data_IF_653097787787
#
_entry.id   IF_653097787787
#
_cell.length_a   1.000
_cell.length_b   1.000
_cell.length_c   1.000
_cell.angle_alpha   90.00
_cell.angle_beta   90.00
_cell.angle_gamma   90.00
#
_symmetry.space_group_name_H-M   'P 1'
#
loop_
_entity.id
_entity.type
_entity.pdbx_description
1 polymer ?
#
# COMPACT_ATOMS: atom_id res chain seq x y z
N UNK A 1 -0.50 17.94 50.01
CA UNK A 1 0.00 16.66 49.57
C UNK A 1 -0.16 16.46 48.54
N UNK A 2 1.16 16.28 47.15
CA UNK A 2 1.40 16.09 46.11
C UNK A 2 0.71 14.44 45.73
N UNK A 3 0.18 14.35 44.69
CA UNK A 3 0.52 13.09 43.66
C UNK A 3 0.06 13.00 42.63
N UNK A 4 0.60 13.36 41.05
CA UNK A 4 0.61 12.94 39.81
C UNK A 4 -0.23 12.97 39.04
N UNK A 5 -0.28 13.77 37.90
CA UNK A 5 -0.93 13.72 36.73
C UNK A 5 -0.11 14.23 35.71
N UNK A 6 0.81 13.34 35.41
CA UNK A 6 2.11 13.71 34.27
C UNK A 6 2.99 12.36 33.88
N UNK A 7 2.36 11.27 33.05
CA UNK A 7 3.08 10.48 32.33
C UNK A 7 2.06 9.63 31.41
N UNK A 8 1.85 10.29 30.74
CA UNK A 8 1.17 9.34 29.74
C UNK A 8 1.33 10.33 27.84
N UNK A 9 1.96 11.47 27.86
CA UNK A 9 2.70 12.03 26.76
C UNK A 9 4.05 11.67 26.40
N UNK A 10 4.92 10.73 26.84
CA UNK A 10 5.93 10.75 26.81
C UNK A 10 6.84 9.03 25.64
N UNK A 11 5.12 8.28 25.46
CA UNK A 11 5.59 7.15 24.90
C UNK A 11 5.96 6.85 23.79
N UNK A 12 5.09 7.77 23.22
CA UNK A 12 4.52 7.66 21.34
C UNK A 12 5.69 8.45 20.86
N UNK A 13 6.48 9.26 21.48
CA UNK A 13 7.50 10.33 20.91
C UNK A 13 8.77 9.50 21.33
N UNK A 14 8.81 8.66 21.96
CA UNK A 14 9.72 8.02 22.10
C UNK A 14 10.49 6.55 21.06
N UNK A 15 8.96 6.06 20.57
CA UNK A 15 8.96 5.17 19.58
C UNK A 15 9.68 5.70 18.03
N UNK A 16 9.35 6.40 17.95
CA UNK A 16 9.95 7.53 16.71
C UNK A 16 11.86 7.69 16.85
N UNK A 17 11.70 8.14 17.79
CA UNK A 17 13.36 8.66 18.25
C UNK A 17 14.20 7.07 18.27
N UNK A 18 13.94 6.28 18.87
CA UNK A 18 14.75 5.03 18.77
C UNK A 18 14.59 4.42 17.99
N UNK A 19 13.44 4.39 16.78
CA UNK A 19 13.42 3.86 15.51
C UNK A 19 14.27 4.21 14.23
N UNK A 20 14.17 5.79 14.30
CA UNK A 20 15.38 6.57 13.91
C UNK A 20 16.79 6.68 14.41
N UNK A 21 16.72 6.37 15.64
CA UNK A 21 17.95 6.05 15.93
C UNK A 21 19.09 4.60 15.69
N UNK A 22 18.21 3.86 15.59
CA UNK A 22 18.72 2.29 15.13
C UNK A 22 18.47 2.21 13.44
N UNK A 23 18.22 3.32 13.38
CA UNK A 23 17.82 3.23 11.22
C UNK A 23 19.54 3.84 11.19
N UNK A 24 19.49 5.33 11.71
CA UNK A 24 20.90 5.94 11.93
C UNK A 24 21.98 5.26 12.08
N UNK A 25 22.42 4.54 12.82
CA UNK A 25 23.21 3.84 13.23
C UNK A 25 23.79 2.57 13.06
N UNK A 26 22.62 1.68 12.74
CA UNK A 26 22.90 0.28 11.37
C UNK A 26 22.76 0.88 10.31
N UNK A 27 21.41 0.86 9.72
CA UNK A 27 21.11 0.65 8.20
C UNK A 27 21.74 2.02 7.36
N UNK A 28 21.66 3.34 7.57
CA UNK A 28 22.05 4.55 7.26
C UNK A 28 23.65 4.69 7.24
N UNK A 29 24.52 4.58 8.24
CA UNK A 29 26.20 4.50 8.35
C UNK A 29 26.72 3.43 7.67
N UNK A 30 25.91 2.12 7.58
CA UNK A 30 26.71 0.90 6.36
C UNK A 30 26.34 1.46 5.29
N UNK A 31 25.20 2.09 4.72
CA UNK A 31 25.05 2.80 2.98
C UNK A 31 25.10 4.28 3.16
N UNK A 32 25.83 4.75 3.52
CA UNK A 32 26.32 6.02 3.36
C UNK A 32 26.31 6.73 2.09
N UNK A 33 26.93 6.03 1.08
CA UNK A 33 27.44 6.61 -0.21
C UNK A 33 25.75 6.06 -0.85
N UNK A 34 25.18 5.62 -0.98
CA UNK A 34 23.70 4.99 -1.28
C UNK A 34 22.97 6.14 -0.63
N UNK A 35 22.45 7.05 0.66
CA UNK A 35 21.78 7.81 0.92
C UNK A 35 21.93 9.05 0.63
N UNK A 36 23.20 9.31 0.14
CA UNK A 36 23.75 10.67 -0.41
C UNK A 36 23.57 11.03 -1.55
N UNK A 37 23.55 9.61 -2.94
CA UNK A 37 23.39 10.16 -3.87
C UNK A 37 22.21 9.90 -4.31
N UNK A 38 21.33 9.27 -2.90
CA UNK A 38 19.49 9.46 -2.96
C UNK A 38 18.90 10.79 -2.29
N UNK A 39 19.93 11.26 -1.67
CA UNK A 39 19.23 12.43 -1.14
C UNK A 39 19.44 13.96 -2.23
N UNK A 40 20.30 13.63 -3.31
CA UNK A 40 19.85 14.52 -4.48
C UNK A 40 18.85 14.03 -5.80
N UNK A 41 18.52 13.23 -5.84
CA UNK A 41 17.94 12.64 -6.70
C UNK A 41 16.84 11.19 -6.69
N UNK A 42 15.68 10.85 -7.18
CA UNK A 42 15.66 9.54 -6.98
C UNK A 42 15.23 9.64 -8.59
N UNK A 43 15.45 7.86 -9.05
CA UNK A 43 15.18 7.31 -10.47
C UNK A 43 14.70 5.97 -10.17
N UNK A 44 13.36 5.77 -9.67
CA UNK A 44 13.20 4.40 -9.24
C UNK A 44 12.39 3.96 -10.64
N UNK A 45 12.78 2.49 -10.84
CA UNK A 45 12.35 1.63 -11.74
C UNK A 45 11.00 1.05 -12.08
N UNK A 46 10.10 1.07 -11.40
CA UNK A 46 8.93 0.80 -11.58
C UNK A 46 8.50 1.65 -10.25
N UNK A 47 6.70 1.88 -10.83
CA UNK A 47 5.72 2.19 -9.62
C UNK A 47 5.13 0.84 -9.34
N UNK A 48 5.32 0.29 -8.05
CA UNK A 48 5.11 -0.83 -7.16
C UNK A 48 3.40 -0.39 -6.25
N UNK A 49 2.33 -0.84 -6.68
CA UNK A 49 1.17 -0.33 -5.88
C UNK A 49 0.83 -2.08 -5.44
N UNK A 50 0.63 -1.98 -4.28
CA UNK A 50 0.26 -3.06 -3.15
C UNK A 50 -0.48 -3.07 -2.15
N UNK A 51 -0.61 -3.86 -1.23
CA UNK A 51 -1.72 -3.80 -0.58
C UNK A 51 -1.08 -2.94 0.95
N UNK A 52 -1.72 -2.18 1.91
CA UNK A 52 -0.86 -2.00 3.29
C UNK A 52 -0.85 -3.14 4.13
N UNK A 53 -1.27 -4.09 4.09
CA UNK A 53 -0.89 -5.41 4.46
C UNK A 53 0.42 -5.80 5.11
N UNK A 54 0.37 -5.39 6.69
CA UNK A 54 1.99 -5.50 6.99
C UNK A 54 2.93 -6.58 7.10
N UNK A 55 2.47 -7.82 6.15
CA UNK A 55 3.17 -8.97 5.67
C UNK A 55 3.29 -9.25 3.93
N UNK A 56 3.81 -7.94 3.71
CA UNK A 56 3.92 -7.25 2.04
C UNK A 56 4.51 -5.67 2.68
N UNK A 57 5.81 -6.58 2.26
CA UNK A 57 6.77 -5.07 2.18
C UNK A 57 7.35 -5.13 0.59
N UNK A 58 6.95 -4.22 -0.08
CA UNK A 58 7.58 -4.10 -1.70
C UNK A 58 9.30 -4.23 -1.78
N UNK A 59 9.76 -3.63 -0.85
CA UNK A 59 11.11 -3.70 -1.11
C UNK A 59 11.83 -5.00 -1.06
N UNK A 60 11.34 -5.52 0.06
CA UNK A 60 12.22 -6.96 1.15
C UNK A 60 11.50 -8.24 -0.25
N UNK A 61 10.04 -8.13 -0.96
CA UNK A 61 9.82 -9.37 -1.58
C UNK A 61 10.45 -9.17 -3.24
N UNK A 62 10.41 -7.87 -3.47
CA UNK A 62 10.96 -7.36 -4.64
C UNK A 62 13.04 -7.47 -4.49
N UNK A 63 13.37 -7.74 -3.64
CA UNK A 63 14.65 -7.88 -3.37
C UNK A 63 15.42 -6.64 -4.07
N UNK A 64 14.71 -5.11 -3.53
CA UNK A 64 15.15 -4.31 -4.08
C UNK A 64 15.76 -3.07 -3.21
N UNK A 65 16.83 -2.03 -3.44
CA UNK A 65 17.33 -1.43 -2.54
C UNK A 65 16.26 -0.08 -2.74
N UNK A 66 16.37 0.99 -1.49
CA UNK A 66 15.82 2.25 -1.10
C UNK A 66 16.29 2.64 -2.80
N UNK A 67 15.21 3.19 -3.34
CA UNK A 67 15.13 4.45 -4.54
C UNK A 67 15.15 3.78 -5.78
N UNK A 68 14.78 2.57 -5.35
CA UNK A 68 14.69 1.33 -7.01
C UNK A 68 13.11 1.31 -7.14
N UNK A 69 12.51 1.73 -6.57
CA UNK A 69 10.80 1.76 -6.45
C UNK A 69 10.29 2.77 -6.29
N UNK A 70 9.22 2.77 -6.68
CA UNK A 70 8.15 4.46 -6.28
C UNK A 70 6.73 3.95 -6.21
N UNK A 71 6.24 3.75 -4.50
CA UNK A 71 5.42 2.67 -4.06
C UNK A 71 4.29 3.25 -3.62
N UNK A 72 3.20 3.02 -4.05
CA UNK A 72 1.81 3.18 -3.51
C UNK A 72 1.35 1.81 -2.57
N UNK A 73 0.63 2.59 -1.18
CA UNK A 73 0.29 1.33 -0.66
C UNK A 73 -0.88 1.52 0.17
N UNK A 74 -1.94 0.69 0.13
CA UNK A 74 -3.52 1.06 0.03
C UNK A 74 -4.24 -0.34 0.31
N UNK A 75 -5.59 -0.08 1.14
CA UNK A 75 -6.65 -1.47 1.20
C UNK A 75 -6.59 -2.01 0.61
N UNK A 76 -6.11 -3.53 -0.34
CA UNK A 76 -6.26 -4.60 -0.93
C UNK A 76 -5.70 -3.63 -2.42
N UNK A 77 -4.99 -3.13 -2.75
CA UNK A 77 -4.08 -2.65 -3.65
C UNK A 77 -4.60 -2.14 -4.82
N UNK A 78 -5.81 -1.36 -4.58
CA UNK A 78 -6.93 -0.98 -5.49
C UNK A 78 -6.77 0.69 -5.82
N UNK A 79 -6.56 0.26 -7.68
CA UNK A 79 -6.54 1.78 -8.53
C UNK A 79 -7.66 2.26 -8.85
N UNK A 80 -8.24 2.95 -8.48
CA UNK A 80 -9.02 3.77 -8.58
C UNK A 80 -9.21 4.22 -10.43
N UNK A 81 -10.50 4.09 -10.57
CA UNK A 81 -10.78 4.95 -12.17
C UNK A 81 -10.55 6.61 -12.35
N UNK A 82 -10.01 7.52 -13.19
CA UNK A 82 -9.62 8.60 -13.03
C UNK A 82 -10.88 9.17 -12.94
N UNK A 83 -10.88 10.60 -12.30
CA UNK A 83 -11.99 11.27 -12.07
C UNK A 83 -12.09 12.46 -11.73
N UNK A 84 -12.89 13.19 -11.40
CA UNK A 84 -12.75 14.74 -11.54
C UNK A 84 -12.16 15.39 -9.99
N UNK A 85 -12.24 14.95 -9.07
CA UNK A 85 -11.45 14.76 -7.88
C UNK A 85 -9.94 14.31 -7.72
N UNK A 86 -8.77 14.32 -7.87
CA UNK A 86 -7.31 13.49 -8.08
C UNK A 86 -7.50 12.50 -6.23
N UNK A 87 -7.38 11.82 -6.54
CA UNK A 87 -7.08 11.41 -5.25
C UNK A 87 -5.43 10.99 -5.07
N UNK A 88 -5.31 10.74 -3.78
CA UNK A 88 -3.34 10.32 -3.41
C UNK A 88 -2.70 8.96 -4.88
N UNK A 89 -3.91 8.40 -5.16
CA UNK A 89 -3.50 7.36 -5.97
C UNK A 89 -3.16 7.75 -7.35
N UNK A 90 -4.35 8.38 -7.99
CA UNK A 90 -4.10 9.00 -9.52
C UNK A 90 -2.77 10.02 -9.00
N UNK A 91 -2.65 11.10 -8.27
CA UNK A 91 -1.50 11.64 -8.10
C UNK A 91 -0.68 11.35 -8.39
N UNK A 92 -0.16 10.33 -7.31
CA UNK A 92 0.98 9.77 -7.39
C UNK A 92 1.59 9.04 -8.86
N UNK A 93 0.38 7.92 -9.32
CA UNK A 93 0.60 7.39 -10.54
C UNK A 93 1.12 8.81 -11.67
N UNK A 94 0.33 9.76 -11.49
CA UNK A 94 0.85 11.15 -12.50
C UNK A 94 2.58 11.16 -12.25
N UNK A 95 2.47 11.35 -11.15
CA UNK A 95 4.00 11.71 -10.83
C UNK A 95 4.53 10.81 -11.18
N UNK A 96 4.84 9.66 -10.81
CA UNK A 96 5.46 8.59 -11.32
C UNK A 96 6.16 8.46 -12.91
N UNK A 97 5.11 8.72 -13.38
CA UNK A 97 4.96 8.33 -14.96
C UNK A 97 5.42 9.83 -15.75
N UNK A 98 4.91 10.73 -15.15
CA UNK A 98 5.54 12.32 -15.77
C UNK A 98 6.25 13.06 -15.44
N UNK A 99 6.87 13.04 -13.48
CA UNK A 99 7.77 13.76 -13.31
C UNK A 99 9.12 12.57 -13.10
N UNK A 100 8.66 11.67 -12.96
CA UNK A 100 9.86 10.29 -12.82
C UNK A 100 10.49 9.75 -13.97
N UNK A 101 9.21 10.15 -15.18
CA UNK A 101 9.66 8.95 -16.33
C UNK A 101 9.51 7.37 -16.07
N UNK A 102 8.90 7.25 -15.19
CA UNK A 102 8.47 5.42 -14.65
C UNK A 102 7.88 4.70 -15.99
N UNK A 103 8.72 4.12 -16.10
CA UNK A 103 7.93 2.88 -17.43
C UNK A 103 7.19 1.91 -17.06
N UNK A 104 7.88 1.31 -16.10
CA UNK A 104 7.08 0.20 -15.50
C UNK A 104 6.03 -0.06 -14.29
N UNK A 105 4.48 -0.25 -14.43
CA UNK A 105 3.77 -0.17 -13.21
C UNK A 105 3.67 -2.03 -13.18
N UNK A 106 3.83 -1.98 -11.53
CA UNK A 106 3.30 -3.37 -11.10
C UNK A 106 2.21 -3.14 -10.13
N UNK A 107 1.28 -3.84 -10.21
CA UNK A 107 0.32 -3.77 -8.92
C UNK A 107 0.46 -5.68 -8.33
N UNK A 108 0.69 -5.22 -7.35
CA UNK A 108 0.89 -6.93 -6.60
C UNK A 108 -0.45 -6.81 -4.98
N UNK A 109 -0.88 -7.97 -6.04
CA UNK A 109 -1.83 -8.46 -4.79
C UNK A 109 -1.42 -9.54 -4.44
N UNK A 110 -1.89 -9.83 -2.63
CA UNK A 110 -1.54 -11.31 -2.17
C UNK A 110 -2.34 -11.90 -1.60
N UNK A 111 -2.18 -13.40 -1.15
CA UNK A 111 -3.54 -14.03 -0.81
C UNK A 111 -3.72 -13.57 0.76
N UNK A 112 -4.66 -13.82 1.24
CA UNK A 112 -5.29 -13.95 2.16
C UNK A 112 -5.63 -12.38 2.69
N UNK A 113 -5.94 -11.44 1.52
CA UNK A 113 -5.87 -10.25 2.06
C UNK A 113 -7.40 -9.88 2.15
N UNK A 114 -7.15 -9.23 3.31
CA UNK A 114 -8.20 -8.67 4.19
C UNK A 114 -9.63 -7.66 3.87
N UNK A 115 -8.71 -6.53 2.86
CA UNK A 115 -9.90 -6.11 1.99
C UNK A 115 -10.69 -7.17 0.84
N UNK A 116 -9.69 -8.18 0.36
CA UNK A 116 -10.49 -8.98 -0.86
C UNK A 116 -11.75 -9.97 -0.07
N UNK A 117 -10.87 -9.98 1.58
CA UNK A 117 -12.43 -11.09 1.91
C UNK A 117 -13.18 -10.27 2.41
N UNK A 118 -13.18 -9.22 2.62
CA UNK A 118 -14.52 -8.11 2.84
C UNK A 118 -14.95 -8.00 2.08
N UNK A 119 -14.87 -7.90 0.61
CA UNK A 119 -15.75 -7.45 -0.89
C UNK A 119 -15.94 -9.44 -0.87
N UNK A 120 -15.22 -9.98 -1.27
CA UNK A 120 -15.83 -11.67 -1.28
C UNK A 120 -16.83 -12.29 -0.59
N UNK A 121 -16.30 -11.67 1.07
CA UNK A 121 -17.61 -12.23 2.15
C UNK A 121 -19.18 -11.29 2.24
N UNK A 122 -19.27 -10.11 1.50
CA UNK A 122 -19.95 -8.92 1.76
C UNK A 122 -20.29 -8.40 3.27
N UNK A 123 -19.00 -8.20 3.43
CA UNK A 123 -18.93 -7.57 5.06
C UNK A 123 -19.49 -6.60 5.35
N UNK A 124 -20.19 -6.45 7.07
CA UNK A 124 -20.41 -5.13 7.06
C UNK A 124 -19.65 -4.15 7.21
N UNK A 125 -19.18 -2.90 6.55
CA UNK A 125 -18.82 -2.01 6.26
C UNK A 125 -19.07 -1.31 7.18
N UNK A 126 -20.40 -0.83 7.90
CA UNK A 126 -20.87 0.36 7.89
C UNK A 126 -20.18 1.38 9.17
N UNK A 127 -19.54 0.19 10.12
CA UNK A 127 -18.49 1.10 11.21
C UNK A 127 -17.21 2.05 10.27
N UNK A 128 -17.19 1.46 9.49
CA UNK A 128 -15.64 1.81 8.31
C UNK A 128 -16.11 2.23 7.49
N UNK A 129 -17.09 3.75 6.86
CA UNK A 129 -17.42 4.75 5.93
C UNK A 129 -16.32 4.98 5.35
N UNK A 130 -14.99 5.45 5.28
CA UNK A 130 -14.20 5.55 4.19
C UNK A 130 -13.59 4.26 3.91
N UNK A 131 -13.75 2.83 4.57
CA UNK A 131 -12.98 1.68 3.66
C UNK A 131 -14.32 1.05 3.21
N UNK A 132 -15.47 1.40 3.42
CA UNK A 132 -16.46 1.04 2.92
C UNK A 132 -16.61 2.19 1.60
N UNK A 133 -16.88 2.93 1.18
CA UNK A 133 -16.38 4.07 0.23
C UNK A 133 -15.18 3.48 -0.93
N UNK A 134 -14.02 3.17 -0.17
CA UNK A 134 -13.03 2.98 -0.76
C UNK A 134 -12.70 1.65 -1.31
N UNK A 135 -13.30 0.62 -0.85
CA UNK A 135 -13.90 -0.74 -1.75
C UNK A 135 -14.87 -0.90 -2.65
N UNK A 136 -15.30 0.20 -3.13
CA UNK A 136 -16.22 0.09 -3.59
C UNK A 136 -15.61 -0.40 -5.25
N UNK A 137 -14.29 0.50 -5.36
CA UNK A 137 -13.73 0.62 -6.85
C UNK A 137 -13.49 -0.60 -6.99
N UNK A 138 -13.61 -1.65 -6.29
CA UNK A 138 -13.56 -2.74 -6.81
C UNK A 138 -14.66 -3.87 -7.11
N UNK A 139 -15.94 -2.83 -7.45
CA UNK A 139 -17.47 -3.19 -7.77
C UNK A 139 -17.49 -4.05 -9.25
N UNK A 140 -16.87 -3.82 -9.80
CA UNK A 140 -16.57 -4.54 -11.07
C UNK A 140 -15.74 -5.53 -11.42
N UNK A 141 -14.75 -5.94 -10.45
CA UNK A 141 -14.10 -7.21 -10.25
C UNK A 141 -15.11 -8.45 -9.65
N UNK A 142 -15.49 -7.58 -8.52
CA UNK A 142 -16.37 -8.15 -7.55
C UNK A 142 -17.55 -8.77 -8.31
N UNK A 143 -18.20 -8.10 -9.64
CA UNK A 143 -19.47 -8.43 -10.15
C UNK A 143 -18.89 -9.57 -11.11
N UNK A 144 -17.41 -9.88 -11.87
CA UNK A 144 -16.97 -10.75 -12.63
C UNK A 144 -16.97 -11.91 -11.75
N UNK A 145 -16.25 -11.85 -10.25
CA UNK A 145 -16.02 -12.89 -9.37
C UNK A 145 -17.69 -13.71 -8.48
N UNK A 146 -18.97 -12.69 -8.65
CA UNK A 146 -19.76 -13.06 -8.68
C UNK A 146 -20.92 -13.71 -9.40
N UNK A 147 -20.46 -13.75 -10.39
CA UNK A 147 -20.79 -14.45 -11.83
C UNK A 147 -20.52 -15.69 -11.78
N UNK A 148 -19.40 -16.41 -11.00
CA UNK A 148 -18.90 -17.85 -10.68
C UNK A 148 -19.50 -18.27 -9.75
N UNK A 149 -19.56 -19.65 -9.57
CA UNK A 149 -19.77 -20.66 -8.72
C UNK A 149 -18.08 -20.84 -7.94
N UNK A 150 -18.28 -20.78 -6.73
CA UNK A 150 -16.77 -21.40 -5.94
C UNK A 150 -16.60 -22.53 -5.14
N UNK A 151 -16.19 -23.24 -5.16
CA UNK A 151 -15.90 -24.35 -4.30
C UNK A 151 -15.59 -24.25 -2.91
N UNK A 152 -14.66 -23.81 -3.14
CA UNK A 152 -14.42 -22.87 -1.13
C UNK A 152 -14.00 -21.45 -1.42
N UNK A 153 -14.23 -21.42 -0.63
CA UNK A 153 -13.84 -19.57 0.06
C UNK A 153 -12.68 -19.01 -0.44
N UNK A 154 -11.78 -19.79 -0.35
CA UNK A 154 -10.16 -19.15 -0.24
C UNK A 154 -9.92 -18.90 -1.97
N UNK A 155 -10.20 -20.03 -2.92
CA UNK A 155 -10.29 -19.32 -4.11
C UNK A 155 -11.43 -18.40 -4.71
N UNK A 156 -12.24 -17.55 -3.96
CA UNK A 156 -13.31 -16.36 -4.27
C UNK A 156 -12.31 -15.72 -3.78
N UNK A 157 -12.14 -15.37 -2.70
CA UNK A 157 -11.06 -14.36 -2.30
C UNK A 157 -9.96 -14.56 -3.09
N UNK A 158 -9.09 -15.40 -3.70
CA UNK A 158 -7.75 -15.35 -4.66
C UNK A 158 -8.53 -14.75 -5.94
N UNK A 159 -9.42 -14.88 -6.21
CA UNK A 159 -9.91 -14.48 -7.71
C UNK A 159 -10.49 -13.12 -7.56
N UNK A 160 -10.78 -12.47 -6.39
CA UNK A 160 -11.36 -11.22 -6.02
C UNK A 160 -9.73 -10.58 -6.08
N UNK A 161 -8.70 -11.06 -5.60
CA UNK A 161 -7.08 -10.66 -5.97
C UNK A 161 -6.53 -10.62 -7.30
N UNK A 162 -6.78 -11.45 -7.80
CA UNK A 162 -6.81 -11.18 -9.31
C UNK A 162 -7.24 -10.52 -10.17
N UNK A 163 -9.07 -10.02 -9.43
CA UNK A 163 -9.64 -9.41 -10.45
C UNK A 163 -9.33 -7.76 -10.41
N UNK A 164 -8.63 -7.48 -9.82
CA UNK A 164 -7.95 -5.94 -9.52
C UNK A 164 -6.47 -5.36 -10.25
N UNK A 165 -6.84 -6.57 -11.44
CA UNK A 165 -5.86 -6.04 -12.62
C UNK A 165 -6.10 -4.83 -13.07
N UNK A 166 -5.45 -3.85 -13.13
CA UNK A 166 -5.41 -2.51 -13.91
C UNK A 166 -5.35 -2.94 -15.37
N UNK A 167 -6.71 -2.34 -15.93
CA UNK A 167 -6.96 -1.96 -17.51
C UNK A 167 -6.78 -0.70 -17.81
N UNK A 168 -6.07 -0.52 -18.72
CA UNK A 168 -5.65 0.98 -19.15
C UNK A 168 -7.24 1.34 -20.07
N UNK A 169 -7.63 2.54 -19.86
CA UNK A 169 -8.53 2.38 -20.55
C UNK A 169 -8.03 2.91 -22.15
#
# INVERSE_FOLDING_TARGET
MPVQSQKNETLLCNISLKVFSAFKKKFFRQRKDLFRSLASSQNPKALFISCSDSRLVPELVTQQDPGQLFVIRNAGNIVPPFGPEPGGVSATIEYAVVALGVTDIVICGHSNCGAMKAIADNANLEPMPAVSHWLRYSDAAKAVVENKSWENPTDKVNAMVQGERFRPA
#
